data_IF_797412805743
#
_entry.id   IF_797412805743
#
_cell.length_a   1.000
_cell.length_b   1.000
_cell.length_c   1.000
_cell.angle_alpha   90.00
_cell.angle_beta   90.00
_cell.angle_gamma   90.00
#
_symmetry.space_group_name_H-M   'P 1'
#
loop_
_entity.id
_entity.type
_entity.pdbx_description
1 polymer ?
#
# COMPACT_ATOMS: atom_id res chain seq x y z
N UNK A 1 -0.08 2.71 25.15
CA UNK A 1 -1.10 4.31 24.11
C UNK A 1 -1.35 3.88 22.78
N UNK A 2 -1.91 3.14 22.36
CA UNK A 2 -2.84 3.66 20.59
C UNK A 2 -2.81 4.83 20.48
N UNK A 3 -1.68 4.87 19.15
CA UNK A 3 -2.23 6.09 18.86
C UNK A 3 -3.13 6.17 17.85
N UNK A 4 -4.12 7.01 18.42
CA UNK A 4 -5.29 7.14 16.92
C UNK A 4 -4.31 8.61 15.93
N UNK A 5 -4.16 8.14 14.86
CA UNK A 5 -3.91 8.93 13.81
C UNK A 5 -5.13 9.29 13.07
N UNK A 6 -5.88 10.39 13.67
CA UNK A 6 -6.94 11.31 13.18
C UNK A 6 -6.67 11.87 12.08
N UNK A 7 -6.92 10.89 10.69
CA UNK A 7 -6.62 11.72 9.18
C UNK A 7 -8.29 12.65 9.24
N UNK A 8 -7.50 14.06 9.49
CA UNK A 8 -8.20 15.22 9.69
C UNK A 8 -8.57 16.06 7.87
N UNK A 9 -9.59 14.65 7.44
CA UNK A 9 -10.24 14.92 6.22
C UNK A 9 -11.07 16.81 6.23
N UNK A 10 -10.20 17.53 6.19
CA UNK A 10 -11.21 18.60 6.95
C UNK A 10 -11.84 19.20 5.16
N UNK A 11 -12.74 18.91 4.79
CA UNK A 11 -13.31 19.75 3.64
C UNK A 11 -14.81 18.93 3.08
N UNK A 12 -15.09 17.40 3.35
CA UNK A 12 -16.52 16.98 2.19
C UNK A 12 -17.76 16.60 2.98
N UNK A 13 -18.91 16.96 3.37
CA UNK A 13 -19.81 16.68 4.12
C UNK A 13 -20.09 15.56 4.10
N UNK A 14 -19.91 14.59 3.62
CA UNK A 14 -20.75 13.35 3.07
C UNK A 14 -20.03 12.04 3.80
N UNK A 15 -20.57 11.81 5.41
CA UNK A 15 -20.10 10.87 5.94
C UNK A 15 -20.80 9.50 5.87
N UNK A 16 -21.13 8.89 4.72
CA UNK A 16 -22.41 8.16 4.13
C UNK A 16 -21.43 6.74 3.27
N UNK A 17 -20.34 6.62 2.90
CA UNK A 17 -19.66 6.07 1.80
C UNK A 17 -18.17 5.44 2.10
N UNK A 18 -17.88 5.33 3.55
CA UNK A 18 -16.73 4.41 3.69
C UNK A 18 -17.31 2.66 3.99
N UNK A 19 -17.78 2.33 2.66
CA UNK A 19 -18.03 1.09 3.00
C UNK A 19 -17.13 -0.02 3.46
N UNK A 20 -17.47 -0.62 4.28
CA UNK A 20 -16.12 -1.74 5.17
C UNK A 20 -15.43 -2.36 4.47
N UNK A 21 -14.35 -1.76 4.28
CA UNK A 21 -13.40 -2.69 3.49
C UNK A 21 -12.89 -3.37 5.42
N UNK A 22 -12.88 -4.49 5.28
CA UNK A 22 -11.71 -5.56 6.18
C UNK A 22 -10.68 -4.98 6.30
N UNK A 23 -10.16 -4.08 6.82
CA UNK A 23 -9.01 -4.01 7.01
C UNK A 23 -8.19 -4.83 7.94
N UNK A 24 -7.13 -5.72 7.12
CA UNK A 24 -6.15 -6.70 7.81
C UNK A 24 -5.48 -5.96 8.32
N UNK A 25 -4.74 -6.30 10.16
CA UNK A 25 -4.24 -5.53 10.28
C UNK A 25 -2.82 -5.65 9.68
N UNK A 26 -1.91 -4.44 9.29
CA UNK A 26 -0.70 -3.90 8.70
C UNK A 26 0.19 -5.13 8.98
N UNK A 27 1.02 -5.71 7.84
CA UNK A 27 2.15 -6.64 8.19
C UNK A 27 3.32 -6.04 7.58
N UNK A 28 4.25 -6.24 9.13
CA UNK A 28 5.49 -5.49 8.52
C UNK A 28 6.40 -6.74 8.69
N UNK A 29 7.57 -6.22 7.58
CA UNK A 29 8.82 -7.12 7.15
C UNK A 29 10.11 -6.35 7.95
N UNK A 30 10.48 -6.64 8.57
CA UNK A 30 11.31 -6.43 9.25
C UNK A 30 12.78 -7.29 8.95
N UNK A 31 14.07 -6.47 8.29
CA UNK A 31 15.25 -6.96 7.90
C UNK A 31 16.03 -5.87 8.60
N UNK A 32 17.74 -6.48 8.57
CA UNK A 32 18.39 -5.66 9.33
C UNK A 32 18.52 -3.94 8.63
N UNK A 33 18.25 -4.16 7.60
CA UNK A 33 18.18 -2.41 6.43
C UNK A 33 17.31 -1.50 7.06
N UNK A 34 16.38 -2.23 7.71
CA UNK A 34 14.98 -1.50 7.32
C UNK A 34 13.85 -2.48 7.98
N UNK A 35 12.33 -1.55 7.80
CA UNK A 35 11.21 -2.27 8.46
C UNK A 35 9.86 -1.61 7.00
N UNK A 36 9.55 -2.86 5.95
CA UNK A 36 8.43 -2.15 5.26
C UNK A 36 6.90 -3.07 6.02
N UNK A 37 6.11 -2.04 5.85
CA UNK A 37 4.89 -2.15 6.23
C UNK A 37 3.81 -2.71 5.09
N UNK A 38 3.04 -3.53 4.96
CA UNK A 38 2.05 -3.91 4.31
C UNK A 38 1.12 -4.02 4.16
N UNK A 39 0.10 -3.72 4.01
CA UNK A 39 -1.33 -3.41 4.25
C UNK A 39 -2.56 -4.18 2.93
N UNK A 40 -2.52 -5.10 3.63
CA UNK A 40 -3.66 -5.63 2.35
C UNK A 40 -5.45 -5.10 2.41
N UNK A 41 -6.19 -4.66 0.98
CA UNK A 41 -7.52 -4.32 1.35
C UNK A 41 -7.80 -5.48 0.40
N UNK A 42 -9.04 -5.86 0.84
CA UNK A 42 -9.73 -6.51 0.31
C UNK A 42 -11.56 -5.95 0.04
N UNK A 43 -11.52 -5.89 -1.41
CA UNK A 43 -12.62 -4.93 -1.97
C UNK A 43 -13.92 -6.07 -2.70
N UNK A 44 -15.06 -6.20 -1.69
CA UNK A 44 -16.28 -7.01 -2.25
C UNK A 44 -16.87 -6.57 -3.44
N UNK A 45 -17.05 -5.24 -3.48
CA UNK A 45 -17.43 -4.85 -4.91
C UNK A 45 -17.03 -4.43 -5.63
N UNK A 46 -17.17 -5.55 -6.90
CA UNK A 46 -16.42 -4.99 -8.48
C UNK A 46 -17.48 -4.32 -9.09
N UNK A 47 -18.56 -3.89 -8.91
CA UNK A 47 -19.31 -3.09 -9.64
C UNK A 47 -19.89 -1.34 -9.16
N UNK A 48 -18.81 -0.97 -7.99
CA UNK A 48 -19.33 0.48 -7.86
C UNK A 48 -18.13 1.69 -7.88
N UNK A 49 -16.90 0.38 -7.76
CA UNK A 49 -15.20 1.48 -7.30
C UNK A 49 -15.06 0.95 -9.46
N UNK A 50 -15.27 1.76 -10.22
CA UNK A 50 -14.89 1.47 -11.30
C UNK A 50 -13.83 1.78 -12.11
N UNK A 51 -12.68 1.66 -11.24
CA UNK A 51 -11.34 1.67 -11.64
C UNK A 51 -10.26 0.72 -11.07
N UNK A 52 -9.97 -0.17 -11.36
CA UNK A 52 -9.18 -0.77 -10.91
C UNK A 52 -7.35 -0.67 -10.51
N UNK A 53 -7.68 0.85 -9.72
CA UNK A 53 -7.02 1.91 -9.37
C UNK A 53 -6.52 1.64 -7.85
N UNK A 54 -5.57 1.96 -7.43
CA UNK A 54 -5.30 2.29 -6.23
C UNK A 54 -5.92 3.18 -5.52
N UNK A 55 -6.80 3.46 -4.68
CA UNK A 55 -7.33 4.96 -4.17
C UNK A 55 -6.68 5.67 -3.12
N UNK A 56 -6.66 7.00 -3.86
CA UNK A 56 -5.90 8.06 -2.72
C UNK A 56 -5.91 8.02 -1.83
N UNK A 57 -6.85 7.61 -0.63
CA UNK A 57 -7.07 6.93 0.40
C UNK A 57 -6.23 6.01 1.00
N UNK A 58 -5.69 5.12 0.17
CA UNK A 58 -5.08 3.92 0.77
C UNK A 58 -3.62 4.22 0.53
N UNK A 59 -3.31 5.17 -0.67
CA UNK A 59 -1.84 5.97 -0.42
C UNK A 59 -1.59 6.59 0.32
N UNK A 60 -2.38 7.49 0.64
CA UNK A 60 -2.24 8.32 2.00
C UNK A 60 -2.20 7.60 3.72
N UNK A 61 -2.59 6.47 3.18
CA UNK A 61 -2.35 5.82 4.49
C UNK A 61 -1.28 5.02 4.82
N UNK A 62 -0.56 5.02 3.67
CA UNK A 62 0.53 4.58 3.54
C UNK A 62 2.12 5.58 3.89
N UNK A 63 1.18 6.58 3.07
CA UNK A 63 2.37 7.78 4.08
C UNK A 63 2.25 7.87 5.57
N UNK A 64 1.18 7.98 6.28
CA UNK A 64 1.08 7.64 7.31
C UNK A 64 2.01 6.50 8.19
N UNK A 65 2.41 5.82 7.70
CA UNK A 65 2.47 4.41 8.49
C UNK A 65 4.10 4.65 7.74
N UNK A 66 4.59 5.01 7.13
CA UNK A 66 5.77 5.51 6.31
C UNK A 66 6.63 6.48 7.75
N UNK A 67 5.73 7.69 7.85
CA UNK A 67 5.89 8.56 8.84
C UNK A 67 5.92 8.70 10.45
N UNK A 68 4.97 7.63 10.71
CA UNK A 68 4.66 7.28 12.29
C UNK A 68 5.72 6.55 12.46
N UNK A 69 6.35 5.53 11.99
CA UNK A 69 6.59 4.21 12.48
C UNK A 69 8.10 4.28 12.50
N UNK A 70 9.09 4.55 13.31
CA UNK A 70 10.36 3.82 13.70
C UNK A 70 10.96 3.00 12.24
N UNK A 71 11.81 3.58 11.92
CA UNK A 71 12.55 2.62 10.75
C UNK A 71 11.79 2.32 9.79
N UNK A 72 10.64 2.60 9.41
CA UNK A 72 9.92 2.53 8.39
C UNK A 72 10.93 2.73 7.34
N UNK A 73 10.76 1.84 6.02
CA UNK A 73 11.62 2.64 4.92
C UNK A 73 10.68 2.16 3.75
N UNK A 74 9.77 1.72 4.27
CA UNK A 74 8.42 2.14 2.92
C UNK A 74 7.10 1.63 3.13
N UNK A 75 5.69 1.85 2.84
CA UNK A 75 5.11 1.33 3.37
C UNK A 75 3.99 1.39 1.92
N UNK A 76 2.89 -0.20 1.90
CA UNK A 76 2.51 -0.79 0.61
C UNK A 76 1.14 -1.46 0.77
N UNK A 77 0.32 -0.80 -0.13
CA UNK A 77 -1.00 -1.15 -0.24
C UNK A 77 -1.19 -2.47 -1.11
N UNK A 78 -1.31 -3.64 -0.95
CA UNK A 78 -1.70 -4.51 -1.84
C UNK A 78 -3.20 -4.46 -1.88
N UNK A 79 -3.41 -4.47 -3.09
CA UNK A 79 -5.09 -4.04 -3.40
C UNK A 79 -5.47 -4.82 -4.67
N UNK A 80 -6.88 -5.10 -5.26
CA UNK A 80 -7.18 -5.97 -6.04
C UNK A 80 -7.08 -5.28 -7.29
N UNK A 81 -6.51 -4.64 -8.03
CA UNK A 81 -6.37 -3.86 -9.11
C UNK A 81 -5.08 -4.11 -10.16
N UNK A 82 -5.49 -3.50 -11.14
CA UNK A 82 -4.11 -3.74 -12.13
C UNK A 82 -2.96 -2.95 -12.24
N UNK A 83 -3.27 -1.65 -11.69
CA UNK A 83 -2.10 -0.21 -11.66
C UNK A 83 -1.17 -0.31 -10.29
N UNK A 84 0.52 -0.81 -10.59
CA UNK A 84 1.44 -0.25 -9.58
C UNK A 84 1.35 1.53 -9.75
N UNK A 85 1.46 1.68 -8.28
CA UNK A 85 1.93 3.13 -8.42
C UNK A 85 2.97 2.73 -6.85
N UNK A 86 3.85 3.91 -7.10
CA UNK A 86 5.64 3.72 -6.38
C UNK A 86 5.89 5.23 -6.29
N UNK A 87 5.99 6.04 -5.14
CA UNK A 87 6.30 7.27 -4.52
C UNK A 87 8.05 7.35 -4.22
N UNK A 88 8.76 8.03 -4.19
CA UNK A 88 10.00 7.72 -3.25
C UNK A 88 9.82 9.37 -2.68
N UNK A 89 10.58 9.25 -1.64
CA UNK A 89 10.73 11.01 -0.89
C UNK A 89 11.75 11.74 -1.65
N UNK A 90 12.58 11.25 -2.59
CA UNK A 90 13.43 11.74 -3.29
C UNK A 90 13.12 12.50 -4.91
N UNK A 91 12.07 11.29 -5.77
CA UNK A 91 11.25 11.39 -6.98
C UNK A 91 10.34 11.65 -6.91
N UNK A 92 9.43 11.61 -5.94
CA UNK A 92 7.64 11.65 -5.52
C UNK A 92 7.38 10.42 -6.72
N UNK A 93 6.78 10.51 -7.57
CA UNK A 93 5.72 9.39 -8.37
C UNK A 93 7.11 8.56 -9.14
N UNK A 94 7.38 7.40 -8.62
CA UNK A 94 7.89 6.84 -9.92
C UNK A 94 6.92 6.14 -11.20
N UNK A 95 7.88 5.78 -12.08
CA UNK A 95 7.57 5.02 -13.69
C UNK A 95 6.70 3.67 -13.43
N UNK A 96 6.11 2.84 -13.91
CA UNK A 96 5.32 1.71 -14.11
C UNK A 96 6.63 0.79 -13.91
N UNK A 97 7.78 0.94 -14.60
CA UNK A 97 8.93 0.06 -14.50
C UNK A 97 9.61 -0.38 -13.50
N UNK A 98 9.36 0.28 -12.03
CA UNK A 98 10.15 0.48 -10.76
C UNK A 98 9.14 -0.92 -10.15
N UNK A 99 9.52 -1.81 -9.70
CA UNK A 99 9.06 -2.79 -9.07
C UNK A 99 8.74 -2.42 -7.82
N UNK A 100 9.23 -2.07 -6.73
CA UNK A 100 8.94 -1.49 -5.84
C UNK A 100 9.96 -0.11 -4.99
N UNK A 101 9.39 1.44 -4.72
CA UNK A 101 10.31 2.11 -4.35
C UNK A 101 10.76 1.11 -2.73
N UNK A 102 11.85 1.42 -2.83
CA UNK A 102 13.05 0.53 -1.32
C UNK A 102 12.89 1.33 -0.35
N UNK A 103 12.95 3.11 -0.81
CA UNK A 103 12.42 4.12 0.46
C UNK A 103 11.58 4.74 0.05
N UNK A 104 10.31 4.61 0.52
CA UNK A 104 9.31 5.38 -0.02
C UNK A 104 7.30 4.72 0.11
N UNK A 105 6.52 4.73 -0.61
CA UNK A 105 5.30 4.33 -0.16
C UNK A 105 4.58 3.64 -2.06
N UNK A 106 3.34 2.80 -1.80
CA UNK A 106 2.78 3.02 -2.90
C UNK A 106 1.39 1.88 -2.88
N UNK A 107 1.02 1.53 -3.82
CA UNK A 107 0.43 0.39 -4.34
C UNK A 107 0.80 -0.39 -4.55
N UNK A 108 0.03 -1.72 -5.00
CA UNK A 108 0.78 -3.08 -5.10
C UNK A 108 -0.38 -3.96 -5.69
N UNK A 109 -0.22 -4.64 -7.15
CA UNK A 109 -1.70 -4.97 -7.43
C UNK A 109 -1.51 -6.13 -7.03
N UNK A 110 -2.31 -6.54 -6.80
CA UNK A 110 -2.66 -8.00 -5.75
C UNK A 110 -4.60 -8.67 -5.83
N UNK A 111 -4.33 -9.68 -7.00
CA UNK A 111 -5.64 -10.72 -7.32
C UNK A 111 -6.64 -10.97 -6.51
N UNK A 112 -7.14 -11.37 -5.36
CA UNK A 112 -7.38 -13.13 -5.18
C UNK A 112 -7.60 -13.75 -6.25
N UNK A 113 -7.18 -15.01 -6.28
CA UNK A 113 -7.50 -16.17 -7.23
C UNK A 113 -6.02 -16.66 -8.19
N UNK A 114 -4.98 -15.87 -8.00
CA UNK A 114 -3.89 -15.80 -9.04
C UNK A 114 -3.15 -16.52 -7.88
N UNK A 115 -3.31 -17.82 -7.29
CA UNK A 115 -2.59 -18.20 -6.31
C UNK A 115 -1.84 -17.47 -4.97
N UNK A 116 -0.77 -18.42 -4.13
CA UNK A 116 -0.61 -18.03 -2.58
C UNK A 116 0.29 -16.51 -2.74
N UNK A 117 0.42 -16.05 -3.33
CA UNK A 117 1.27 -14.52 -3.92
C UNK A 117 1.33 -14.25 -5.11
N UNK A 118 0.37 -12.98 -5.39
CA UNK A 118 0.59 -12.21 -6.98
C UNK A 118 2.09 -12.58 -7.55
N UNK A 119 2.39 -11.84 -8.97
CA UNK A 119 3.87 -11.71 -9.16
C UNK A 119 4.10 -10.46 -8.33
N UNK A 120 3.42 -9.96 -8.76
CA UNK A 120 4.07 -8.20 -8.12
C UNK A 120 4.07 -8.05 -7.07
N UNK A 121 3.42 -9.12 -6.05
CA UNK A 121 3.78 -8.92 -4.86
C UNK A 121 5.25 -9.91 -4.48
N UNK A 122 5.22 -10.73 -5.01
CA UNK A 122 6.55 -11.45 -5.05
C UNK A 122 7.47 -10.81 -5.58
N UNK A 123 7.81 -10.28 -6.47
CA UNK A 123 8.39 -8.98 -7.12
C UNK A 123 9.41 -8.18 -6.48
N UNK A 124 8.26 -7.42 -5.86
CA UNK A 124 8.40 -6.44 -4.54
C UNK A 124 9.12 -6.84 -3.24
N UNK A 125 8.93 -8.50 -3.26
CA UNK A 125 9.29 -8.57 -1.80
C UNK A 125 10.74 -8.95 -2.18
N UNK A 126 11.10 -9.36 -3.42
CA UNK A 126 12.61 -10.37 -3.82
C UNK A 126 13.79 -8.78 -3.85
N UNK A 127 12.68 -7.60 -4.59
CA UNK A 127 13.31 -6.32 -4.49
C UNK A 127 14.08 -5.75 -3.98
N UNK A 128 12.60 -5.58 -2.48
CA UNK A 128 13.14 -5.32 -0.79
C UNK A 128 14.45 -5.93 0.10
N UNK A 129 13.95 -7.50 -0.35
CA UNK A 129 15.18 -7.95 0.16
C UNK A 129 16.66 -8.37 -0.41
N UNK A 130 16.69 -7.64 -1.98
CA UNK A 130 17.67 -7.32 -2.67
C UNK A 130 18.07 -8.54 -3.60
N UNK A 131 17.24 -9.32 -3.40
CA UNK A 131 17.66 -10.85 -4.57
C UNK A 131 17.15 -11.18 -6.01
N UNK A 132 16.94 -9.78 -6.26
CA UNK A 132 17.03 -9.36 -7.88
C UNK A 132 15.59 -9.93 -8.13
N UNK A 133 14.94 -9.63 -9.51
CA UNK A 133 13.67 -9.81 -9.91
C UNK A 133 14.55 -11.14 -10.89
#
# INVERSE_FOLDING_TARGET
MPLSVRCECRGTPDHRHCGEIACVRPVPLGIPTGTWIFDAKFRLDTQTDGDGAAKFGDICKMHAYHDALRKCKGAYAAYPGDERIMYSPTRGQLGPEVAVAVDGVGAIPARPGEGVLSAAVRDAVRELLGLGA
#
